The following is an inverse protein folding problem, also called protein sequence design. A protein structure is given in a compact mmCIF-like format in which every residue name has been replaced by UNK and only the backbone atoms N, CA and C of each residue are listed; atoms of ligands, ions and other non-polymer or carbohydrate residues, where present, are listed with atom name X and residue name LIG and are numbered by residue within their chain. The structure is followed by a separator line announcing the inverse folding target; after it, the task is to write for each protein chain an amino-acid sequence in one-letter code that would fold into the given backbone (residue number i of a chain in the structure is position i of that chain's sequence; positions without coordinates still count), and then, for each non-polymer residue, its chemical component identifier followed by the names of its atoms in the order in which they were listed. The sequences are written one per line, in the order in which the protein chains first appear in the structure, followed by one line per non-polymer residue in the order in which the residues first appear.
data_IF_422444306295
#
_entry.id   IF_422444306295
#
_cell.length_a   1.000
_cell.length_b   1.000
_cell.length_c   1.000
_cell.angle_alpha   90.00
_cell.angle_beta   90.00
_cell.angle_gamma   90.00
#
_symmetry.space_group_name_H-M   'P 1'
#
loop_
_entity.id
_entity.type
_entity.pdbx_description
1 polymer ?
#
# COMPACT_ATOMS: atom_id res chain seq x y z
N UNK A 1 12.69 4.42 -1.19
CA UNK A 1 12.28 3.73 -1.33
C UNK A 1 12.94 1.89 -0.73
N UNK A 2 12.63 1.22 -0.70
CA UNK A 2 13.26 -0.20 -0.35
C UNK A 2 12.99 -1.11 -1.81
N UNK A 3 13.95 -1.14 -1.84
CA UNK A 3 13.95 -2.36 -3.76
C UNK A 3 15.08 -3.43 -3.63
N UNK A 4 14.90 -4.81 -3.26
CA UNK A 4 15.95 -5.46 -3.19
C UNK A 4 16.72 -5.94 -2.00
N UNK A 5 15.97 -5.36 -1.17
CA UNK A 5 16.36 -4.52 0.44
C UNK A 5 17.19 -4.19 0.96
N UNK A 6 17.46 -3.00 0.04
CA UNK A 6 18.50 -2.08 -0.20
C UNK A 6 17.44 -0.55 0.00
N UNK A 7 17.70 0.36 0.42
CA UNK A 7 17.22 1.83 0.48
C UNK A 7 18.00 2.45 -0.70
N UNK A 8 16.67 2.70 -1.92
CA UNK A 8 17.22 3.64 -3.03
C UNK A 8 16.57 5.18 -2.83
N UNK A 9 17.15 5.80 -3.45
CA UNK A 9 17.09 7.26 -3.60
C UNK A 9 16.15 7.81 -4.30
N UNK A 10 14.96 8.60 -4.43
CA UNK A 10 14.04 8.98 -5.35
C UNK A 10 14.52 10.52 -5.60
N UNK A 11 15.54 10.74 -6.79
CA UNK A 11 15.39 11.70 -7.08
C UNK A 11 14.10 12.60 -7.76
N UNK A 12 14.09 13.56 -6.95
CA UNK A 12 12.51 14.74 -7.58
C UNK A 12 13.24 15.04 -8.98
N UNK A 13 12.12 14.84 -9.90
CA UNK A 13 11.85 15.57 -11.12
C UNK A 13 11.17 16.63 -11.39
N UNK A 14 11.33 17.88 -11.46
CA UNK A 14 10.80 19.32 -11.90
C UNK A 14 9.71 18.81 -12.52
N UNK A 15 8.81 19.07 -12.66
CA UNK A 15 7.45 18.71 -13.16
C UNK A 15 6.62 17.63 -13.28
N UNK A 16 7.28 16.57 -12.37
CA UNK A 16 6.89 15.26 -11.84
C UNK A 16 6.16 15.27 -10.68
N UNK A 17 5.17 14.45 -10.73
CA UNK A 17 4.78 13.77 -9.47
C UNK A 17 5.60 12.44 -9.36
N UNK A 18 5.61 11.89 -7.88
CA UNK A 18 6.18 10.40 -7.64
C UNK A 18 4.71 9.65 -7.53
N UNK A 19 4.49 8.96 -8.03
CA UNK A 19 3.37 8.00 -7.71
C UNK A 19 3.84 6.73 -6.86
N UNK A 20 3.28 5.93 -5.83
CA UNK A 20 3.11 4.69 -4.91
C UNK A 20 1.96 4.21 -4.90
N UNK A 21 1.84 2.83 -4.99
CA UNK A 21 0.74 1.74 -4.57
C UNK A 21 0.74 1.77 -3.52
N UNK A 22 -0.33 1.53 -2.44
CA UNK A 22 -0.73 0.94 -0.88
C UNK A 22 -1.02 -0.40 -0.62
N UNK A 23 -1.01 -0.63 0.31
CA UNK A 23 -0.91 -2.38 0.98
C UNK A 23 -2.37 -2.55 0.04
N UNK A 24 -3.55 -1.46 -0.16
CA UNK A 24 -4.61 -1.85 -0.57
C UNK A 24 -4.62 -2.20 -2.19
N UNK A 25 -3.82 -1.64 -2.65
CA UNK A 25 -3.75 -1.85 -3.97
C UNK A 25 -3.12 -2.99 -4.19
N UNK A 26 -1.85 -3.62 -3.66
CA UNK A 26 -1.52 -5.12 -3.69
C UNK A 26 -2.13 -6.10 -3.26
N UNK A 27 -2.85 -6.15 -2.32
CA UNK A 27 -3.85 -6.73 -2.21
C UNK A 27 -5.13 -7.27 -3.06
N UNK A 28 -6.08 -6.15 -3.74
CA UNK A 28 -6.88 -6.25 -4.18
C UNK A 28 -6.30 -6.49 -5.54
N UNK A 29 -4.67 -6.14 -6.17
CA UNK A 29 -4.10 -6.86 -6.93
C UNK A 29 -4.03 -8.24 -7.30
N UNK A 30 -3.91 -9.14 -5.83
CA UNK A 30 -3.58 -10.45 -5.74
C UNK A 30 -1.90 -10.53 -6.25
N UNK A 31 -1.20 -9.06 -5.67
CA UNK A 31 0.36 -9.24 -5.96
C UNK A 31 0.80 -9.09 -7.20
N UNK A 32 0.22 -8.66 -8.36
CA UNK A 32 0.17 -8.04 -9.33
C UNK A 32 1.29 -6.40 -9.12
N UNK A 33 0.70 -5.70 -8.52
CA UNK A 33 1.24 -4.41 -7.62
C UNK A 33 1.82 -4.26 -6.45
N UNK A 34 3.21 -4.07 -6.05
CA UNK A 34 3.69 -4.35 -5.21
C UNK A 34 3.76 -2.54 -4.50
N UNK A 35 3.38 -3.14 -3.32
CA UNK A 35 3.42 -1.85 -2.09
C UNK A 35 5.06 -1.51 -2.09
N UNK A 36 5.24 -0.65 -1.61
CA UNK A 36 6.88 -0.15 -1.31
C UNK A 36 7.05 0.30 0.02
N UNK A 37 8.19 0.09 1.32
CA UNK A 37 8.34 1.30 2.20
C UNK A 37 9.08 2.48 1.19
N UNK A 38 8.29 3.64 1.64
CA UNK A 38 9.32 4.80 1.44
C UNK A 38 9.08 5.29 2.66
N UNK A 39 10.57 6.26 2.73
CA UNK A 39 11.02 7.27 4.28
C UNK A 39 11.65 8.38 3.53
N UNK A 40 10.94 9.52 3.99
CA UNK A 40 11.79 10.77 3.89
C UNK A 40 13.02 10.78 4.98
N UNK A 41 14.41 11.15 4.76
CA UNK A 41 15.25 11.24 5.35
C UNK A 41 15.25 13.00 5.59
N UNK A 42 15.55 13.08 7.06
CA UNK A 42 15.59 14.68 7.39
C UNK A 42 17.02 14.90 7.20
N UNK A 43 17.21 16.08 6.35
CA UNK A 43 18.52 16.69 6.57
C UNK A 43 19.07 18.42 7.32
N UNK A 44 19.53 18.30 7.98
CA UNK A 44 19.99 19.76 8.65
C UNK A 44 20.29 21.11 7.94
N UNK A 45 20.70 21.20 6.69
CA UNK A 45 21.38 21.75 5.76
C UNK A 45 20.06 22.88 4.65
N UNK A 46 18.86 21.85 4.75
CA UNK A 46 18.07 22.67 4.09
C UNK A 46 16.22 22.26 4.19
N UNK A 47 15.31 23.18 4.15
CA UNK A 47 13.93 22.81 4.22
C UNK A 47 13.54 22.32 2.89
N UNK A 48 13.18 21.06 3.04
CA UNK A 48 12.07 20.21 2.13
C UNK A 48 10.69 20.27 2.38
N UNK A 49 10.10 20.71 1.05
CA UNK A 49 8.80 20.93 1.71
C UNK A 49 7.83 19.79 0.42
N UNK A 50 7.08 19.20 0.44
CA UNK A 50 6.14 18.09 -0.21
C UNK A 50 4.88 17.88 0.29
N UNK A 51 3.92 17.67 -0.95
CA UNK A 51 2.46 17.08 -0.80
C UNK A 51 2.32 16.07 -1.19
N UNK A 52 1.76 15.20 -0.61
CA UNK A 52 0.77 13.89 -0.37
C UNK A 52 -0.33 13.87 -0.85
N UNK A 53 -1.01 13.26 -1.89
CA UNK A 53 -2.46 12.85 -2.10
C UNK A 53 -2.53 11.34 -2.16
N UNK A 54 -3.62 10.95 -1.10
CA UNK A 54 -3.92 9.39 -1.55
C UNK A 54 -5.18 9.29 -1.98
N UNK A 55 -5.53 8.41 -2.75
CA UNK A 55 -6.74 8.48 -3.70
C UNK A 55 -7.08 6.86 -2.85
N UNK A 56 -8.50 6.68 -2.26
CA UNK A 56 -9.21 5.76 -1.67
C UNK A 56 -10.38 5.45 -2.33
N UNK A 57 -10.79 4.26 -1.49
CA UNK A 57 -11.93 3.85 -2.28
C UNK A 57 -13.13 4.78 -1.92
N UNK A 58 -14.12 5.12 -2.96
CA UNK A 58 -15.74 5.81 -1.98
C UNK A 58 -16.02 5.05 -1.38
N UNK A 59 -16.66 6.12 -0.11
CA UNK A 59 -18.09 5.94 0.66
C UNK A 59 -18.68 4.82 0.17
N UNK A 60 -19.47 5.13 -0.78
CA UNK A 60 -20.08 3.69 -1.29
C UNK A 60 -19.46 2.66 -1.72
N UNK A 61 -18.26 2.39 -2.07
CA UNK A 61 -17.42 0.74 -1.88
C UNK A 61 -17.25 0.43 -0.84
N UNK A 62 -17.10 1.09 -0.04
CA UNK A 62 -17.15 0.82 1.17
C UNK A 62 -17.95 -0.49 2.20
N UNK A 63 -19.12 -0.19 1.41
CA UNK A 63 -20.08 -1.21 2.02
C UNK A 63 -20.45 -2.35 1.46
N UNK A 64 -19.30 -2.53 0.81
CA UNK A 64 -18.53 -4.39 0.31
C UNK A 64 -17.41 -4.87 0.85
N UNK A 65 -17.41 -5.99 0.76
CA UNK A 65 -15.87 -6.53 0.88
C UNK A 65 -15.27 -6.03 -0.20
N UNK A 66 -13.84 -6.10 0.34
CA UNK A 66 -12.79 -5.64 -0.80
C UNK A 66 -11.88 -7.07 -0.43
N UNK A 67 -10.74 -7.18 -1.45
CA UNK A 67 -10.50 -8.74 -1.79
C UNK A 67 -9.54 -8.73 -2.77
N UNK A 68 -9.02 -9.45 -3.25
CA UNK A 68 -8.25 -9.87 -4.84
C UNK A 68 -9.69 -9.70 -6.10
N UNK A 69 -8.99 -9.17 -6.52
CA UNK A 69 -10.05 -8.66 -7.79
C UNK A 69 -10.34 -9.88 -8.62
N UNK A 70 -11.81 -10.92 -9.25
CA UNK A 70 -12.05 -11.86 -9.28
C UNK A 70 -11.54 -12.61 -10.77
N UNK A 71 -10.51 -11.59 -11.70
CA UNK A 71 -10.40 -11.51 -12.95
C UNK A 71 -8.90 -11.69 -12.87
N UNK A 72 -8.21 -11.70 -11.81
CA UNK A 72 -6.52 -11.83 -11.45
C UNK A 72 -6.28 -13.19 -10.59
N UNK A 73 -7.75 -13.53 -10.37
CA UNK A 73 -7.49 -14.92 -9.72
C UNK A 73 -7.52 -16.68 -10.62
N UNK A 74 -7.03 -16.90 -11.03
CA UNK A 74 -6.49 -18.28 -12.07
C UNK A 74 -6.18 -19.20 -10.90
N UNK A 75 -5.93 -20.74 -11.69
CA UNK A 75 -6.05 -21.92 -11.14
C UNK A 75 -4.25 -21.90 -10.95
N UNK A 76 -3.79 -21.15 -11.37
CA UNK A 76 -2.04 -21.19 -11.33
C UNK A 76 -1.54 -20.02 -10.55
N UNK A 77 -2.26 -18.99 -10.11
CA UNK A 77 -2.39 -18.44 -9.60
C UNK A 77 -3.90 -18.02 -8.22
N UNK A 78 -4.04 -18.86 -7.70
CA UNK A 78 -4.69 -18.64 -6.21
C UNK A 78 -5.07 -17.45 -5.89
N UNK A 79 -5.92 -17.20 -5.02
CA UNK A 79 -6.15 -16.01 -3.96
C UNK A 79 -4.94 -15.93 -3.08
N UNK A 80 -4.12 -14.99 -2.54
CA UNK A 80 -3.23 -15.07 -1.78
C UNK A 80 -3.96 -14.33 -0.34
N UNK A 81 -5.00 -13.31 -0.70
CA UNK A 81 -5.77 -12.58 0.50
C UNK A 81 -7.02 -13.01 0.65
N UNK A 82 -7.63 -12.40 2.09
CA UNK A 82 -8.96 -13.08 2.72
C UNK A 82 -9.83 -11.93 1.84
N UNK A 83 -10.94 -11.80 1.71
CA UNK A 83 -12.13 -10.59 2.01
C UNK A 83 -12.13 -10.21 3.20
N UNK A 84 -12.15 -8.93 3.57
CA UNK A 84 -12.44 -7.62 4.39
C UNK A 84 -13.09 -6.58 4.32
N UNK A 85 -13.55 -5.88 5.34
CA UNK A 85 -14.44 -4.51 5.36
C UNK A 85 -12.85 -3.44 4.94
N UNK A 86 -13.60 -2.63 4.23
CA UNK A 86 -12.68 -0.87 4.56
C UNK A 86 -12.43 -0.52 5.28
N UNK A 87 -13.14 -0.44 6.21
CA UNK A 87 -13.31 -0.35 8.02
C UNK A 87 -12.24 -1.16 8.72
N UNK A 88 -12.37 -2.09 8.54
CA UNK A 88 -11.34 -2.87 9.16
C UNK A 88 -10.09 -2.46 8.73
N UNK A 89 -9.47 -2.31 7.29
CA UNK A 89 -8.23 -1.94 6.88
C UNK A 89 -7.71 -0.37 7.54
N UNK A 90 -8.52 0.11 7.82
CA UNK A 90 -8.76 1.60 8.15
C UNK A 90 -8.51 1.87 10.03
N UNK A 91 -8.91 0.59 10.43
CA UNK A 91 -8.97 0.58 11.85
C UNK A 91 -7.72 -0.14 12.19
N UNK A 92 -6.76 -1.18 11.12
CA UNK A 92 -6.18 -1.78 11.49
C UNK A 92 -4.58 -1.19 11.54
N UNK A 93 -4.21 0.64 10.61
CA UNK A 93 -3.59 1.23 11.02
C UNK A 93 -3.30 2.45 11.93
N UNK A 94 -5.09 2.81 12.37
CA UNK A 94 -5.17 3.70 13.28
C UNK A 94 -5.09 2.78 14.80
N UNK A 95 -4.89 1.89 14.86
CA UNK A 95 -4.37 1.36 16.22
C UNK A 95 -3.25 0.47 16.38
N UNK A 96 -2.22 0.46 15.05
CA UNK A 96 -0.86 0.10 15.17
C UNK A 96 0.37 1.12 14.95
N UNK A 97 -0.40 2.17 14.82
CA UNK A 97 0.93 3.59 15.30
C UNK A 97 1.53 3.63 13.87
N UNK A 98 2.56 4.28 14.41
CA UNK A 98 4.15 4.88 13.62
C UNK A 98 5.16 3.72 13.38
N UNK A 99 4.59 2.45 13.81
CA UNK A 99 5.83 0.80 13.63
C UNK A 99 5.16 0.22 13.11
N UNK A 100 4.05 0.18 12.04
CA UNK A 100 3.21 -0.53 11.30
C UNK A 100 3.89 -1.49 10.15
N UNK A 101 4.04 -2.37 10.63
CA UNK A 101 4.47 -3.06 9.67
C UNK A 101 3.00 -3.79 8.79
N UNK A 102 3.27 -3.88 7.45
CA UNK A 102 2.66 -3.88 6.03
C UNK A 102 1.25 -4.69 6.57
N UNK A 103 -0.11 -3.81 6.31
CA UNK A 103 -1.31 -4.50 6.59
C UNK A 103 -1.65 -5.71 5.29
N UNK A 104 -0.77 -5.85 4.16
CA UNK A 104 -0.98 -7.09 3.17
C UNK A 104 -1.04 -8.32 4.34
N UNK A 105 -0.10 -8.57 5.16
CA UNK A 105 0.61 -9.58 5.66
C UNK A 105 -0.54 -9.97 6.84
N UNK A 106 -1.37 -9.31 7.13
CA UNK A 106 -2.77 -9.00 8.37
C UNK A 106 -4.02 -10.15 7.20
N UNK A 107 -3.73 -9.60 5.96
CA UNK A 107 -4.83 -10.39 5.35
C UNK A 107 -4.47 -11.82 4.13
N UNK A 108 -2.95 -12.22 4.55
CA UNK A 108 -2.45 -13.22 3.98
C UNK A 108 -3.87 -14.25 4.15
N UNK A 109 -3.99 -15.50 3.85
CA UNK A 109 -4.49 -16.67 4.09
C UNK A 109 -3.89 -17.48 3.97
N UNK A 110 -2.21 -18.11 3.84
CA UNK A 110 -1.21 -18.67 4.31
C UNK A 110 0.07 -18.19 4.82
N UNK A 111 0.67 -18.23 5.59
CA UNK A 111 1.51 -17.89 6.62
C UNK A 111 2.22 -18.95 6.40
#
# INVERSE_FOLDING_TARGET
MIRDNQWVDVTPVPGAHIANFSDLMQILSNDEFISVEHRVLSQLARLRISTATFSTPSIRAAGKPFGPIKELITKEKPTVYRDFMLEEYFQYYKTKGARVESAFDYYRINK
#
